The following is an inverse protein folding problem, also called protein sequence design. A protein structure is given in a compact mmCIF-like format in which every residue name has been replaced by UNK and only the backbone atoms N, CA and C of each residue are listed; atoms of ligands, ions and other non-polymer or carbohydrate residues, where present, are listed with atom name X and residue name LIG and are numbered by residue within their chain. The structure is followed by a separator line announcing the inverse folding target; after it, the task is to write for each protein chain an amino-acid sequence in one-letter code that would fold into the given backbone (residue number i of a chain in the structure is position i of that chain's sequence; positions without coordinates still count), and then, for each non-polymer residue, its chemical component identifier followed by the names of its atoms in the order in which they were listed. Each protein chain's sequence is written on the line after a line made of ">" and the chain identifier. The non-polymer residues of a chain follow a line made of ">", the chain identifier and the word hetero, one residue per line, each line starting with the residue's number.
data_IF_414667845535
#
_entry.id   IF_414667845535
#
_cell.length_a   1.000
_cell.length_b   1.000
_cell.length_c   1.000
_cell.angle_alpha   90.00
_cell.angle_beta   90.00
_cell.angle_gamma   90.00
#
_symmetry.space_group_name_H-M   'P 1'
#
loop_
_entity.id
_entity.type
_entity.pdbx_description
1 polymer ?
#
# COMPACT_ATOMS: atom_id res chain seq x y z
N UNK A 1 -3.91 1.30 54.37
CA UNK A 1 -4.64 0.41 53.62
C UNK A 1 -4.30 0.76 51.84
N UNK A 2 -3.02 0.43 51.41
CA UNK A 2 -2.06 0.91 50.56
C UNK A 2 -3.09 0.08 49.01
N UNK A 3 -3.66 0.91 48.28
CA UNK A 3 -3.79 0.57 47.04
C UNK A 3 -2.89 0.05 46.21
N UNK A 4 -3.26 -1.47 45.42
CA UNK A 4 -2.11 -1.52 44.91
C UNK A 4 -1.55 -0.35 43.35
N UNK A 5 -0.76 0.04 43.61
CA UNK A 5 -0.53 0.24 41.53
C UNK A 5 -0.53 -0.95 41.05
N UNK A 6 -1.36 -1.41 40.04
CA UNK A 6 -1.27 -1.60 38.51
C UNK A 6 -0.18 -1.04 37.94
N UNK A 7 0.87 -1.94 38.30
CA UNK A 7 2.38 -2.21 37.25
C UNK A 7 1.73 -2.85 35.34
N UNK A 8 1.37 -1.54 35.12
CA UNK A 8 1.04 -1.36 33.73
C UNK A 8 2.45 -1.73 32.38
N UNK A 9 2.92 -2.90 32.82
CA UNK A 9 4.18 -2.92 31.81
C UNK A 9 3.23 -2.78 30.61
N UNK A 10 3.36 -2.01 29.17
CA UNK A 10 3.21 -1.53 28.30
C UNK A 10 2.68 -2.45 27.63
N UNK A 11 1.40 -2.20 27.25
CA UNK A 11 0.66 -3.04 26.44
C UNK A 11 0.85 -2.31 25.08
N UNK A 12 1.04 -3.21 24.14
CA UNK A 12 1.06 -2.98 23.07
C UNK A 12 0.38 -1.72 22.23
N UNK A 13 0.66 -1.09 21.42
CA UNK A 13 -0.50 -0.13 21.28
C UNK A 13 -0.85 -0.58 20.09
N UNK A 14 -2.18 -1.17 19.89
CA UNK A 14 -3.43 -1.04 19.06
C UNK A 14 -3.62 -2.23 18.37
N UNK A 15 -3.97 -3.44 19.33
CA UNK A 15 -4.14 -4.63 18.22
C UNK A 15 -5.00 -4.77 19.40
N UNK A 16 -6.51 -5.84 18.76
CA UNK A 16 -7.94 -5.33 19.67
C UNK A 16 -7.63 -7.02 20.02
N UNK A 17 -7.06 -7.68 19.04
CA UNK A 17 -6.90 -9.50 18.80
C UNK A 17 -6.30 -10.44 20.15
N UNK A 18 -6.73 -11.36 20.68
CA UNK A 18 -6.10 -11.93 21.17
C UNK A 18 -4.75 -12.37 20.99
N UNK A 19 -3.60 -13.18 21.83
CA UNK A 19 -2.07 -13.94 20.81
C UNK A 19 -2.42 -14.91 19.96
N UNK A 20 -3.78 -15.88 19.95
CA UNK A 20 -3.62 -16.30 18.97
C UNK A 20 -4.24 -16.26 17.41
N UNK A 21 -5.07 -14.95 17.46
CA UNK A 21 -5.45 -14.54 16.39
C UNK A 21 -4.36 -13.50 16.01
N UNK A 22 -3.52 -13.08 16.87
CA UNK A 22 -2.26 -12.14 15.98
C UNK A 22 -1.17 -12.81 15.63
N UNK A 23 -1.13 -14.05 16.44
CA UNK A 23 0.06 -14.85 15.27
C UNK A 23 -0.79 -15.98 13.82
N UNK A 24 -1.87 -15.79 13.84
CA UNK A 24 -2.75 -16.66 12.75
C UNK A 24 -2.59 -15.25 11.85
N UNK A 25 -2.93 -13.78 12.17
CA UNK A 25 -2.65 -12.99 10.96
C UNK A 25 -1.33 -12.53 10.48
N UNK A 26 -0.26 -12.78 11.63
CA UNK A 26 0.99 -12.78 11.29
C UNK A 26 1.17 -13.93 10.10
N UNK A 27 1.21 -14.77 10.32
CA UNK A 27 0.75 -16.12 9.16
C UNK A 27 0.52 -15.73 8.06
N UNK A 28 -0.79 -15.57 8.02
CA UNK A 28 -1.41 -14.83 6.93
C UNK A 28 -1.06 -13.83 6.11
N UNK A 29 -0.29 -12.98 6.52
CA UNK A 29 0.59 -11.60 6.28
C UNK A 29 1.69 -11.95 5.37
N UNK A 30 2.84 -13.64 6.20
CA UNK A 30 3.66 -13.64 5.83
C UNK A 30 3.73 -14.39 4.56
N UNK A 31 2.23 -15.41 4.75
CA UNK A 31 1.77 -16.18 3.16
C UNK A 31 1.91 -15.50 2.01
N UNK A 32 0.89 -14.19 2.53
CA UNK A 32 0.99 -13.41 1.05
C UNK A 32 2.21 -12.60 0.60
N UNK A 33 2.72 -11.98 1.48
CA UNK A 33 3.99 -11.46 1.02
C UNK A 33 5.05 -12.48 -0.03
N UNK A 34 5.04 -13.85 1.13
CA UNK A 34 5.81 -14.76 0.69
C UNK A 34 6.03 -14.74 -1.43
N UNK A 35 4.53 -14.73 -1.77
CA UNK A 35 4.17 -14.58 -2.82
C UNK A 35 4.80 -13.35 -3.90
N UNK A 36 5.19 -12.53 -3.15
CA UNK A 36 5.35 -11.38 -3.74
C UNK A 36 7.39 -11.10 -4.07
N UNK A 37 7.38 -9.85 -4.71
CA UNK A 37 8.92 -9.47 -4.53
C UNK A 37 9.02 -8.20 -3.90
N UNK A 38 9.97 -8.18 -2.87
CA UNK A 38 9.83 -7.10 -1.97
C UNK A 38 10.53 -5.81 -2.96
N UNK A 39 10.45 -4.54 -3.12
CA UNK A 39 10.89 -3.59 -3.56
C UNK A 39 10.87 -2.05 -2.84
N UNK A 40 11.72 -1.56 -3.57
CA UNK A 40 12.34 -0.30 -2.91
C UNK A 40 11.12 0.58 -2.76
N UNK A 41 11.20 1.33 -1.20
CA UNK A 41 10.11 2.39 -0.98
C UNK A 41 10.51 3.36 -0.26
N UNK A 42 10.23 4.55 -0.74
CA UNK A 42 10.46 5.77 -0.22
C UNK A 42 10.86 6.03 1.31
N UNK A 43 9.30 5.83 1.86
CA UNK A 43 9.17 5.34 2.99
C UNK A 43 8.49 3.98 3.51
N UNK A 44 8.23 3.30 4.66
CA UNK A 44 7.93 2.18 4.90
C UNK A 44 8.47 0.45 4.21
N UNK A 45 7.33 0.00 4.00
CA UNK A 45 7.74 -1.75 3.05
C UNK A 45 7.02 -1.57 2.01
N UNK A 46 7.47 -2.17 0.65
CA UNK A 46 6.71 -2.16 -0.81
C UNK A 46 7.19 -3.70 -0.90
N UNK A 47 5.83 -4.17 -1.66
CA UNK A 47 5.87 -5.64 -2.11
C UNK A 47 5.00 -5.53 -3.53
N UNK A 48 5.42 -6.33 -4.68
CA UNK A 48 5.24 -6.97 -5.85
C UNK A 48 4.08 -7.92 -5.97
N UNK A 49 2.99 -7.89 -5.33
CA UNK A 49 1.94 -8.56 -6.02
C UNK A 49 1.80 -9.41 -7.32
N UNK A 50 1.40 -10.45 -7.18
CA UNK A 50 0.84 -11.03 -8.78
C UNK A 50 -0.50 -10.80 -8.54
N UNK A 51 -1.00 -9.89 -10.08
CA UNK A 51 -2.81 -9.35 -9.63
C UNK A 51 -3.62 -10.15 -9.47
N UNK A 52 -3.25 -11.33 -9.83
CA UNK A 52 -4.66 -12.58 -8.53
C UNK A 52 -4.92 -12.15 -7.50
N UNK A 53 -3.64 -12.55 -6.53
CA UNK A 53 -4.03 -11.56 -4.90
C UNK A 53 -4.32 -10.63 -4.79
N UNK A 54 -4.92 -9.76 -5.44
CA UNK A 54 -5.34 -8.47 -5.16
C UNK A 54 -6.48 -8.09 -4.26
N UNK A 55 -7.34 -9.61 -4.33
CA UNK A 55 -8.39 -9.47 -3.00
C UNK A 55 -7.81 -10.09 -1.96
N UNK A 56 -7.05 -10.82 -1.71
CA UNK A 56 -6.49 -11.21 -0.19
C UNK A 56 -6.26 -10.29 0.31
N UNK A 57 -5.10 -9.67 -0.34
CA UNK A 57 -4.28 -8.62 -0.35
C UNK A 57 -4.93 -7.43 0.29
N UNK A 58 -6.33 -7.32 -0.17
CA UNK A 58 -7.45 -5.76 0.45
C UNK A 58 -8.06 -6.41 1.71
N UNK A 59 -8.16 -7.88 1.84
CA UNK A 59 -9.14 -8.58 2.75
C UNK A 59 -8.30 -8.12 4.34
N UNK A 60 -7.17 -8.28 3.83
CA UNK A 60 -5.89 -8.51 5.14
C UNK A 60 -5.72 -6.68 5.43
N UNK A 61 -5.50 -5.75 4.43
CA UNK A 61 -5.11 -4.48 4.30
C UNK A 61 -6.74 -4.00 5.11
N UNK A 62 -7.83 -4.33 4.90
CA UNK A 62 -9.06 -4.21 5.33
C UNK A 62 -8.87 -4.81 7.24
N UNK A 63 -8.84 -5.76 7.56
CA UNK A 63 -8.38 -6.21 8.96
C UNK A 63 -7.65 -5.69 9.52
N UNK A 64 -6.23 -4.99 9.17
CA UNK A 64 -5.08 -4.77 9.90
C UNK A 64 -5.94 -2.91 10.30
N UNK A 65 -6.69 -2.41 9.04
CA UNK A 65 -6.97 -0.96 9.33
C UNK A 65 -7.84 -1.17 10.51
N UNK A 66 -9.05 -2.35 10.30
CA UNK A 66 -9.82 -2.18 12.03
C UNK A 66 -8.56 -2.66 13.13
N UNK A 67 -8.04 -3.43 13.07
CA UNK A 67 -6.93 -3.63 14.74
C UNK A 67 -6.03 -3.04 14.80
N UNK A 68 -5.45 -2.38 13.82
CA UNK A 68 -4.42 -1.36 14.00
C UNK A 68 -4.47 -0.07 12.57
N UNK A 69 -5.50 1.16 13.13
CA UNK A 69 -6.23 2.23 12.13
C UNK A 69 -4.62 3.37 12.43
N UNK A 70 -3.39 3.24 12.80
CA UNK A 70 -2.26 3.54 12.47
C UNK A 70 -1.22 3.47 10.82
N UNK A 71 -1.41 1.90 10.66
CA UNK A 71 -0.83 1.70 9.50
C UNK A 71 -1.85 2.26 8.45
N UNK A 72 -0.54 2.47 7.46
CA UNK A 72 -1.17 3.52 6.13
C UNK A 72 -1.02 2.69 5.18
N UNK A 73 -2.03 1.61 4.19
CA UNK A 73 -1.47 1.01 3.16
C UNK A 73 -2.14 1.67 2.01
N UNK A 74 -1.09 1.56 0.91
CA UNK A 74 -1.69 2.28 -0.58
C UNK A 74 -1.65 0.83 -1.68
N UNK A 75 -2.65 0.45 -2.27
CA UNK A 75 -2.88 -0.50 -3.19
C UNK A 75 -2.75 0.40 -4.80
N UNK A 76 -1.87 -0.03 -5.55
CA UNK A 76 -1.73 0.27 -6.63
C UNK A 76 -2.03 -0.80 -7.97
N UNK A 77 -2.79 -1.17 -8.39
CA UNK A 77 -3.41 -2.42 -9.23
C UNK A 77 -2.82 -1.78 -10.74
N UNK A 78 -1.93 -2.34 -11.12
CA UNK A 78 -1.93 -1.99 -13.19
C UNK A 78 -1.20 -3.39 -13.82
N UNK A 79 -1.77 -2.92 -14.71
CA UNK A 79 -1.57 -4.07 -16.02
C UNK A 79 -0.62 -5.31 -15.49
N UNK A 80 0.87 -4.91 -14.73
CA UNK A 80 2.07 -5.88 -14.31
C UNK A 80 1.68 -6.48 -12.90
N UNK A 81 0.56 -5.66 -12.33
CA UNK A 81 0.64 -6.39 -10.90
C UNK A 81 -0.09 -5.62 -9.76
N UNK A 82 -0.33 -6.20 -8.70
CA UNK A 82 -0.67 -4.90 -7.74
C UNK A 82 0.92 -4.71 -6.96
N UNK A 83 0.84 -3.40 -6.89
CA UNK A 83 1.73 -2.69 -5.45
C UNK A 83 1.39 -2.89 -4.51
N UNK A 84 1.62 -3.04 -3.04
CA UNK A 84 0.89 -3.53 -1.83
C UNK A 84 2.45 -1.93 -1.10
N UNK A 85 1.81 -1.24 -1.16
CA UNK A 85 2.82 -0.38 0.30
C UNK A 85 2.27 -0.49 1.40
N UNK A 86 2.88 -0.36 2.68
CA UNK A 86 2.58 -0.04 4.16
C UNK A 86 3.49 1.28 4.72
N UNK A 87 3.00 1.72 5.34
CA UNK A 87 3.70 3.08 6.33
C UNK A 87 3.27 2.34 7.53
N UNK A 88 4.14 3.50 8.57
CA UNK A 88 3.82 3.45 10.26
C UNK A 88 3.85 4.71 10.87
N UNK A 89 3.65 5.26 11.56
CA UNK A 89 4.34 6.03 12.25
C UNK A 89 6.04 5.72 13.04
N UNK A 90 6.88 6.45 13.04
CA UNK A 90 7.94 5.70 13.98
C UNK A 90 7.97 5.01 14.21
N UNK A 91 7.29 5.50 15.68
CA UNK A 91 7.11 4.77 16.80
C UNK A 91 6.68 3.48 16.33
N UNK A 92 6.20 2.93 15.30
CA UNK A 92 5.18 1.49 15.16
C UNK A 92 6.46 0.77 14.26
N UNK A 93 7.43 0.90 13.99
CA UNK A 93 8.10 0.68 13.22
C UNK A 93 8.59 -0.99 13.42
N UNK A 94 8.45 -1.25 14.32
CA UNK A 94 8.77 -2.52 14.45
C UNK A 94 7.85 -3.59 14.59
N UNK A 95 6.33 -3.19 14.59
CA UNK A 95 5.61 -3.79 14.16
C UNK A 95 5.21 -4.22 12.24
N UNK A 96 5.56 -2.37 11.90
CA UNK A 96 5.58 -3.05 10.27
C UNK A 96 6.66 -4.21 9.79
N UNK A 97 7.86 -3.97 10.72
CA UNK A 97 8.98 -5.63 10.51
C UNK A 97 8.53 -6.43 10.82
N UNK A 98 7.40 -6.67 11.61
CA UNK A 98 7.00 -7.96 12.04
C UNK A 98 6.17 -8.67 11.07
N UNK A 99 5.85 -7.66 10.43
CA UNK A 99 4.54 -7.75 9.12
C UNK A 99 4.99 -8.53 7.55
N UNK A 100 6.04 -7.50 7.21
CA UNK A 100 6.75 -7.90 6.48
C UNK A 100 8.24 -8.71 6.57
N UNK A 101 8.64 -8.42 7.56
CA UNK A 101 9.85 -9.49 8.09
C UNK A 101 11.19 -8.31 7.70
N UNK A 102 11.58 -8.44 8.61
CA UNK A 102 13.03 -7.81 8.89
C UNK A 102 13.90 -7.30 7.04
N UNK A 103 13.62 -6.62 6.24
CA UNK A 103 14.05 -6.65 5.09
C UNK A 103 14.88 -5.49 5.66
N UNK A 104 16.25 -5.96 5.36
CA UNK A 104 17.28 -4.73 6.27
C UNK A 104 17.12 -3.79 5.56
N UNK A 105 17.79 -2.76 5.82
CA UNK A 105 18.09 -1.19 5.39
C UNK A 105 18.21 -1.34 3.94
N UNK A 106 17.51 -0.62 3.16
CA UNK A 106 17.83 -0.30 1.53
C UNK A 106 17.96 1.14 1.40
N UNK A 107 18.79 1.58 0.86
CA UNK A 107 19.37 3.13 0.40
C UNK A 107 17.87 3.68 -0.35
N UNK A 108 17.70 5.21 0.17
CA UNK A 108 16.84 5.69 -0.45
C UNK A 108 16.75 5.90 -2.11
N UNK A 109 16.12 5.70 -2.78
CA UNK A 109 15.99 5.83 -3.95
C UNK A 109 15.75 7.44 -4.47
N UNK A 110 16.18 8.06 -4.79
CA UNK A 110 15.61 9.22 -5.63
C UNK A 110 14.81 9.48 -6.75
N UNK A 111 13.52 9.25 -6.50
CA UNK A 111 12.55 9.07 -7.72
C UNK A 111 12.66 10.34 -9.10
N UNK A 112 12.38 9.53 -10.19
CA UNK A 112 12.03 10.25 -11.84
C UNK A 112 10.77 10.57 -11.42
N UNK A 113 10.79 11.76 -11.71
CA UNK A 113 9.52 12.37 -11.08
C UNK A 113 8.23 11.98 -12.38
N UNK A 114 7.53 11.71 -12.62
CA UNK A 114 6.21 11.27 -13.46
C UNK A 114 4.92 12.52 -14.37
N UNK A 115 5.65 13.68 -14.11
CA UNK A 115 5.78 14.64 -14.55
C UNK A 115 4.94 14.74 -16.05
N UNK A 116 5.73 14.31 -16.70
CA UNK A 116 5.90 14.48 -17.96
C UNK A 116 4.18 13.94 -18.81
N UNK A 117 3.78 13.17 -18.51
CA UNK A 117 2.80 12.38 -18.80
C UNK A 117 1.41 12.95 -19.61
N UNK A 118 1.32 14.69 -18.80
CA UNK A 118 0.26 15.03 -19.26
C UNK A 118 0.66 16.60 -20.41
N UNK A 119 1.22 16.67 -20.34
CA UNK A 119 1.45 17.85 -22.01
C UNK A 119 1.19 17.30 -23.47
N UNK A 120 0.56 16.35 -23.53
CA UNK A 120 0.98 15.79 -24.69
C UNK A 120 -0.58 15.76 -25.54
N UNK A 121 -1.44 15.88 -24.67
CA UNK A 121 -3.31 15.45 -25.51
C UNK A 121 -4.02 16.71 -25.72
N UNK A 122 -3.94 17.36 -25.20
CA UNK A 122 -4.42 18.36 -26.16
C UNK A 122 -4.12 19.71 -27.35
N UNK A 123 -4.60 19.56 -28.11
CA UNK A 123 -5.01 20.04 -29.71
C UNK A 123 -5.71 18.92 -30.44
N UNK A 124 -6.66 19.12 -30.72
CA UNK A 124 -7.43 18.40 -32.35
C UNK A 124 -7.04 19.22 -33.19
N UNK A 125 -6.81 18.56 -34.56
CA UNK A 125 -6.61 19.02 -35.88
C UNK A 125 -7.69 19.72 -36.65
N UNK A 126 -7.47 20.81 -37.08
CA UNK A 126 -8.59 21.59 -37.96
C UNK A 126 -9.00 21.19 -38.80
N UNK A 127 -10.00 20.19 -39.16
CA UNK A 127 -10.21 19.58 -40.38
C UNK A 127 -10.81 20.32 -41.70
N UNK A 128 -10.67 20.40 -42.49
CA UNK A 128 -11.25 21.81 -43.90
C UNK A 128 -12.78 21.08 -43.34
N UNK A 129 -13.68 22.13 -43.56
CA UNK A 129 -15.11 22.13 -43.78
C UNK A 129 -14.90 23.58 -45.10
N UNK A 130 -14.68 22.42 -46.50
CA UNK A 130 -14.83 22.35 -48.13
C UNK A 130 -15.85 21.85 -48.65
N UNK A 131 -17.26 22.29 -49.10
CA UNK A 131 -17.99 21.42 -49.76
C UNK A 131 -19.56 21.77 -49.08
N UNK A 132 -19.75 22.58 -49.36
CA UNK A 132 -21.84 22.37 -49.39
C UNK A 132 -22.30 23.70 -50.12
N UNK A 133 -21.85 24.46 -51.19
CA UNK A 133 -22.02 25.28 -51.77
C UNK A 133 -21.90 24.75 -53.18
N UNK A 134 -23.02 23.88 -53.38
CA UNK A 134 -22.78 23.19 -55.16
C UNK A 134 -23.82 22.43 -54.81
N UNK A 135 -24.93 23.14 -55.34
CA UNK A 135 -26.49 22.54 -55.72
C UNK A 135 -27.43 23.82 -55.31
N UNK A 136 -27.89 24.63 -55.34
CA UNK A 136 -28.71 25.58 -55.43
C UNK A 136 -28.87 27.04 -56.06
N UNK A 137 -29.30 26.62 -57.45
CA UNK A 137 -29.76 27.60 -58.59
C UNK A 137 -28.37 28.64 -59.58
#
# INVERSE_FOLDING_TARGET
>A
MTSPTDAGAGAPVGCSLGGSEQSTRIAEWHALLRQGTPVAAAEGRAVDLPRHLAHAAFELVLAEQDCCPFFRFTLTLSADGLRLTATTPPSATVLLDEVFGASGEQPVSTAVSTLDCWRGVDAPARSTREGLDQLAT
#
